data_IF_176640524302
#
_entry.id   IF_176640524302
#
_cell.length_a   1.000
_cell.length_b   1.000
_cell.length_c   1.000
_cell.angle_alpha   90.00
_cell.angle_beta   90.00
_cell.angle_gamma   90.00
#
_symmetry.space_group_name_H-M   'P 1'
#
loop_
_entity.id
_entity.type
_entity.pdbx_description
1 polymer ?
#
# COMPACT_ATOMS: atom_id res chain seq x y z
N UNK A 1 5.57 -9.58 19.95
CA UNK A 1 4.54 -8.66 19.36
C UNK A 1 3.46 -9.70 18.55
N UNK A 2 2.08 -9.68 17.99
CA UNK A 2 1.54 -10.66 17.97
C UNK A 2 1.42 -10.31 16.38
N UNK A 3 1.76 -11.47 15.38
CA UNK A 3 1.69 -11.20 14.05
C UNK A 3 0.57 -11.31 13.61
N UNK A 4 -0.51 -11.93 14.36
CA UNK A 4 -1.71 -12.06 13.72
C UNK A 4 -2.90 -10.59 13.90
N UNK A 5 -2.25 -9.97 14.72
CA UNK A 5 -2.90 -8.52 14.12
C UNK A 5 -2.52 -7.95 13.61
N UNK A 6 -1.24 -8.27 13.52
CA UNK A 6 -0.35 -7.63 11.97
C UNK A 6 -0.79 -7.43 10.60
N UNK A 7 -1.21 -8.88 10.42
CA UNK A 7 -1.74 -9.32 9.87
C UNK A 7 -2.77 -9.30 9.20
N UNK A 8 -3.62 -9.11 10.31
CA UNK A 8 -4.96 -8.81 10.44
C UNK A 8 -4.64 -7.23 9.33
N UNK A 9 -4.32 -6.25 10.09
CA UNK A 9 -4.62 -5.08 9.44
C UNK A 9 -3.65 -4.55 8.15
N UNK A 10 -2.65 -5.38 7.65
CA UNK A 10 -2.05 -5.53 6.26
C UNK A 10 -3.11 -6.11 5.88
N UNK A 11 -3.96 -7.13 5.54
CA UNK A 11 -5.23 -7.58 4.90
C UNK A 11 -6.60 -6.37 4.91
N UNK A 12 -6.76 -5.91 6.11
CA UNK A 12 -7.85 -4.82 5.85
C UNK A 12 -7.19 -3.67 4.80
N UNK A 13 -5.76 -3.24 5.16
CA UNK A 13 -5.26 -2.01 4.68
C UNK A 13 -5.66 -1.96 2.83
N UNK A 14 -4.89 -3.45 2.57
CA UNK A 14 -4.98 -3.75 1.04
C UNK A 14 -6.47 -3.78 0.90
N UNK A 15 -7.57 -4.61 1.39
CA UNK A 15 -8.38 -4.44 0.98
C UNK A 15 -9.82 -3.30 0.21
N UNK A 16 -9.01 -2.37 1.77
CA UNK A 16 -10.10 -1.53 1.77
C UNK A 16 -10.09 -0.35 0.73
N UNK A 17 -8.18 -0.72 0.78
CA UNK A 17 -7.34 0.17 -0.45
C UNK A 17 -8.28 0.19 -1.67
N UNK A 18 -8.08 -0.81 -2.32
CA UNK A 18 -8.71 -1.23 -3.88
C UNK A 18 -10.44 -1.34 -3.73
N UNK A 19 -10.96 -1.61 -2.75
CA UNK A 19 -12.24 -1.39 -2.92
C UNK A 19 -12.95 0.01 -2.65
N UNK A 20 -12.38 1.08 -1.85
CA UNK A 20 -12.68 2.63 -2.07
C UNK A 20 -12.16 2.64 -3.16
N UNK A 21 -11.39 2.39 -3.82
CA UNK A 21 -10.69 3.01 -5.05
C UNK A 21 -11.63 2.68 -6.43
N UNK A 22 -12.32 1.49 -6.18
CA UNK A 22 -13.28 0.99 -7.26
C UNK A 22 -14.33 1.85 -7.29
N UNK A 23 -14.97 1.51 -5.68
CA UNK A 23 -16.11 2.57 -5.60
C UNK A 23 -16.55 3.27 -5.83
N UNK A 24 -15.24 4.45 -6.10
CA UNK A 24 -14.87 5.99 -6.19
C UNK A 24 -14.97 5.82 -8.18
N UNK A 25 -13.77 5.21 -8.55
CA UNK A 25 -13.88 5.16 -10.10
C UNK A 25 -14.72 4.35 -10.75
N UNK A 26 -15.40 3.56 -10.05
CA UNK A 26 -16.26 2.55 -11.15
C UNK A 26 -17.41 3.47 -11.10
N UNK A 27 -18.16 2.79 -9.63
CA UNK A 27 -19.35 3.32 -8.80
C UNK A 27 -19.70 4.59 -9.23
N UNK A 28 -18.67 5.63 -8.77
CA UNK A 28 -18.81 7.12 -8.27
C UNK A 28 -19.34 7.30 -7.12
N UNK A 29 -19.33 5.91 -6.44
CA UNK A 29 -20.26 6.29 -4.86
C UNK A 29 -19.00 7.02 -3.72
N UNK A 30 -19.25 8.40 -3.99
CA UNK A 30 -18.12 9.25 -2.71
C UNK A 30 -18.19 8.96 -1.44
N UNK A 31 -19.54 8.93 -0.82
CA UNK A 31 -19.96 8.36 0.26
C UNK A 31 -19.14 6.84 1.00
N UNK A 32 -19.48 6.08 0.55
CA UNK A 32 -18.74 4.64 0.68
C UNK A 32 -17.97 4.92 0.44
N UNK A 33 -17.01 5.09 -0.30
CA UNK A 33 -15.54 4.89 -0.69
C UNK A 33 -14.92 5.83 0.39
N UNK A 34 -15.42 6.93 0.44
CA UNK A 34 -14.76 8.32 1.83
C UNK A 34 -14.86 7.26 3.14
N UNK A 35 -15.73 6.95 3.26
CA UNK A 35 -15.79 6.06 4.68
C UNK A 35 -14.83 4.61 4.68
N UNK A 36 -14.86 3.65 3.51
CA UNK A 36 -13.79 2.90 3.27
C UNK A 36 -12.35 3.09 3.43
N UNK A 37 -12.07 4.57 2.81
CA UNK A 37 -10.84 5.21 2.54
C UNK A 37 -10.41 5.10 4.46
N UNK A 38 -11.16 5.90 5.09
CA UNK A 38 -11.28 6.74 6.45
C UNK A 38 -10.61 4.67 7.39
N UNK A 39 -11.33 3.82 6.89
CA UNK A 39 -11.23 2.84 7.86
C UNK A 39 -9.55 2.40 7.14
N UNK A 40 -9.24 2.33 5.43
CA UNK A 40 -7.62 1.84 5.15
C UNK A 40 -6.98 2.91 5.61
N UNK A 41 -7.30 4.28 6.38
CA UNK A 41 -6.07 5.27 6.74
C UNK A 41 -6.08 4.52 8.33
N UNK A 42 -6.95 4.22 8.77
CA UNK A 42 -6.88 3.58 10.64
C UNK A 42 -5.79 1.96 10.32
N UNK A 43 -6.36 1.42 9.38
CA UNK A 43 -5.72 0.43 9.59
C UNK A 43 -3.92 0.42 9.38
N UNK A 44 -4.06 1.05 8.44
CA UNK A 44 -2.19 1.64 7.94
C UNK A 44 -1.72 1.82 9.03
N UNK A 45 -2.58 3.36 9.50
CA UNK A 45 -1.69 3.89 10.72
C UNK A 45 -1.35 3.15 12.01
N UNK A 46 -2.34 2.14 12.28
CA UNK A 46 -2.64 1.31 13.30
C UNK A 46 -0.93 0.13 13.03
N UNK A 47 -1.02 -0.12 11.91
CA UNK A 47 0.18 -0.93 11.63
C UNK A 47 1.70 -0.63 11.56
N UNK A 48 2.05 0.75 11.10
CA UNK A 48 2.74 1.24 11.18
C UNK A 48 3.33 2.13 12.70
N UNK A 49 2.40 1.95 13.54
CA UNK A 49 2.67 2.26 14.80
C UNK A 49 2.63 1.22 15.28
N UNK A 50 2.42 -0.22 14.93
CA UNK A 50 2.42 -1.80 15.91
C UNK A 50 4.02 -1.93 15.56
N UNK A 51 4.22 -1.84 14.24
CA UNK A 51 5.51 -2.38 14.15
C UNK A 51 6.36 -1.08 13.01
N UNK A 52 7.92 -0.91 13.43
CA UNK A 52 8.60 -0.42 12.44
C UNK A 52 9.02 -0.69 11.05
N UNK A 53 9.27 -1.84 10.93
CA UNK A 53 9.27 -2.46 9.64
C UNK A 53 7.97 -2.48 8.37
N UNK A 54 6.78 -2.71 9.12
CA UNK A 54 5.54 -2.22 8.72
C UNK A 54 5.16 -0.42 8.61
N UNK A 55 5.75 0.16 9.25
CA UNK A 55 6.39 1.65 9.28
C UNK A 55 7.10 1.73 8.18
N UNK A 56 8.01 1.37 7.21
CA UNK A 56 8.68 1.57 6.45
C UNK A 56 7.72 1.51 5.09
N UNK A 57 7.04 0.51 4.96
CA UNK A 57 6.06 -0.07 3.84
C UNK A 57 5.07 0.64 3.55
N UNK A 58 4.46 1.42 4.96
CA UNK A 58 3.23 2.26 4.85
C UNK A 58 3.40 3.44 4.79
N UNK A 59 4.62 4.15 5.18
CA UNK A 59 4.95 5.40 5.28
C UNK A 59 5.14 5.75 3.44
N UNK A 60 6.46 4.78 2.94
CA UNK A 60 6.43 5.11 1.71
C UNK A 60 6.23 4.89 0.62
N UNK A 61 4.89 4.02 1.15
CA UNK A 61 3.54 3.74 -0.15
C UNK A 61 2.86 5.40 0.36
N UNK A 62 2.76 6.09 1.13
CA UNK A 62 1.77 7.66 1.05
C UNK A 62 2.75 8.04 0.33
N UNK A 63 4.11 8.29 0.89
CA UNK A 63 4.72 9.67 0.24
C UNK A 63 4.99 8.94 -1.02
N UNK A 64 5.09 7.74 -1.78
CA UNK A 64 5.48 7.41 -3.01
C UNK A 64 4.44 7.81 -4.33
N UNK A 65 2.68 8.04 -3.55
CA UNK A 65 1.63 7.76 -4.11
C UNK A 65 1.61 9.04 -4.16
N UNK A 66 1.64 10.18 -3.34
CA UNK A 66 1.98 11.84 -3.38
C UNK A 66 2.46 11.96 -4.51
N UNK A 67 4.59 11.10 -4.26
CA UNK A 67 5.15 11.98 -5.62
C UNK A 67 4.17 11.14 -7.21
N UNK A 68 3.57 10.24 -7.21
CA UNK A 68 3.52 9.92 -8.47
C UNK A 68 1.84 10.63 -8.50
N UNK A 69 1.47 11.37 -7.76
CA UNK A 69 0.23 11.68 -8.11
C UNK A 69 -0.95 10.93 -7.70
N UNK A 70 -0.91 10.21 -7.11
CA UNK A 70 -2.17 9.10 -7.17
C UNK A 70 -2.82 9.39 -5.82
N UNK A 71 -2.75 10.10 -5.32
CA UNK A 71 -3.52 10.87 -3.97
C UNK A 71 -4.56 12.08 -4.82
N UNK A 72 -5.58 11.97 -5.66
CA UNK A 72 -6.24 12.38 -6.28
C UNK A 72 -7.32 11.86 -5.91
N UNK A 73 -7.92 11.31 -5.64
CA UNK A 73 -9.97 11.24 -4.92
C UNK A 73 -9.77 12.05 -3.04
N UNK A 74 -11.23 12.33 -2.91
CA UNK A 74 -11.14 12.64 -1.67
C UNK A 74 -11.56 11.11 -0.50
N UNK A 75 -11.60 10.26 -1.11
CA UNK A 75 -11.45 9.05 -0.24
C UNK A 75 -10.12 8.71 -0.05
N UNK A 76 -8.52 8.78 -0.86
CA UNK A 76 -7.62 9.27 -0.61
C UNK A 76 -7.17 10.41 0.14
N UNK A 77 -7.62 11.35 0.19
CA UNK A 77 -7.41 12.71 0.94
C UNK A 77 -7.69 12.68 2.62
N UNK A 78 -8.63 11.84 2.44
CA UNK A 78 -9.20 11.46 3.93
C UNK A 78 -8.35 10.12 4.47
N UNK A 79 -8.28 9.33 3.61
CA UNK A 79 -7.28 8.53 4.74
C UNK A 79 -5.55 8.79 4.47
N UNK A 80 -5.43 9.87 4.09
CA UNK A 80 -4.14 10.69 4.08
C UNK A 80 -4.00 11.10 5.17
N UNK A 81 -5.32 12.14 5.65
CA UNK A 81 -5.56 12.79 6.63
C UNK A 81 -5.36 12.26 7.67
N UNK A 82 -6.29 10.83 7.42
CA UNK A 82 -6.31 10.21 9.09
C UNK A 82 -5.28 9.76 9.38
N UNK A 83 -4.16 9.04 8.33
CA UNK A 83 -3.16 8.79 8.75
C UNK A 83 -2.07 9.59 9.20
N UNK A 84 -1.85 10.84 8.98
CA UNK A 84 -0.94 11.79 9.24
C UNK A 84 -1.20 12.68 10.66
N UNK A 85 -2.31 12.48 11.03
CA UNK A 85 -3.09 13.17 12.27
C UNK A 85 -3.09 12.72 13.27
N UNK A 86 -2.96 10.96 13.32
CA UNK A 86 -2.70 10.13 14.34
C UNK A 86 -1.23 9.89 14.01
N UNK A 87 -0.48 10.21 13.50
CA UNK A 87 1.45 9.76 13.58
C UNK A 87 1.75 11.51 13.76
N UNK A 88 0.98 12.50 13.88
CA UNK A 88 1.29 13.52 14.55
C UNK A 88 0.98 13.51 16.01
N UNK A 89 -0.10 12.82 16.15
CA UNK A 89 -0.43 12.50 17.91
C UNK A 89 0.21 11.69 18.78
N UNK A 90 0.63 10.64 17.66
CA UNK A 90 1.51 9.24 18.58
C UNK A 90 3.26 9.50 18.16
N UNK A 91 3.62 10.28 17.31
CA UNK A 91 4.55 10.24 17.26
C UNK A 91 5.15 9.11 16.10
N UNK A 92 6.52 9.72 14.77
CA UNK A 92 6.62 8.80 13.23
C UNK A 92 7.87 7.77 14.81
N UNK A 93 7.68 6.53 14.43
CA UNK A 93 8.66 5.77 14.55
C UNK A 93 9.98 6.09 14.48
N UNK A 94 11.15 5.88 14.37
CA UNK A 94 12.73 6.29 14.72
C UNK A 94 12.66 5.49 13.22
N UNK A 95 13.06 5.94 12.07
CA UNK A 95 13.22 5.39 10.74
C UNK A 95 14.64 5.54 10.30
N UNK A 96 15.36 4.65 9.53
CA UNK A 96 16.19 4.89 8.82
C UNK A 96 16.24 5.81 7.38
N UNK A 97 16.51 6.67 7.48
CA UNK A 97 16.09 7.59 5.95
C UNK A 97 16.51 7.19 4.87
N UNK A 98 17.82 6.12 4.94
CA UNK A 98 18.39 5.26 3.59
C UNK A 98 17.50 4.26 3.54
N UNK A 99 16.86 2.96 4.59
CA UNK A 99 16.34 2.25 4.24
C UNK A 99 14.48 2.88 3.23
N UNK A 100 14.01 3.83 4.06
CA UNK A 100 12.80 4.44 3.64
C UNK A 100 13.02 5.22 2.40
N UNK A 101 14.21 6.02 2.17
CA UNK A 101 14.68 5.96 0.67
C UNK A 101 14.33 4.68 -0.56
N UNK A 102 15.06 3.41 0.01
CA UNK A 102 14.91 2.42 -0.83
C UNK A 102 13.36 2.31 -1.00
N UNK A 103 12.43 2.25 -0.20
CA UNK A 103 11.40 1.88 0.15
C UNK A 103 10.91 2.79 -0.78
N UNK A 104 10.55 3.80 -0.69
CA UNK A 104 10.16 5.19 -1.76
C UNK A 104 10.32 4.77 -3.01
N UNK A 105 11.56 4.70 -3.03
CA UNK A 105 11.77 4.23 -4.90
C UNK A 105 10.97 3.03 -5.50
N UNK A 106 10.57 2.04 -4.61
CA UNK A 106 10.46 1.02 -5.05
C UNK A 106 8.88 1.28 -5.50
N UNK A 107 8.11 2.21 -4.56
CA UNK A 107 6.83 2.06 -4.76
C UNK A 107 6.84 3.05 -6.21
N UNK A 108 7.44 3.68 -6.10
CA UNK A 108 7.64 4.84 -7.13
C UNK A 108 7.84 3.98 -8.09
N UNK A 109 8.89 3.36 -8.18
CA UNK A 109 9.24 2.54 -9.67
C UNK A 109 8.04 1.73 -9.67
N UNK A 110 7.11 0.63 -9.06
CA UNK A 110 6.42 0.04 -9.60
C UNK A 110 4.86 1.34 -9.78
N UNK A 111 4.67 2.38 -9.06
CA UNK A 111 3.38 2.81 -10.21
C UNK A 111 3.67 3.66 -11.51
N UNK A 112 5.27 4.40 -11.50
CA UNK A 112 5.43 4.70 -12.67
C UNK A 112 5.61 3.53 -13.65
N UNK A 113 6.62 2.32 -13.53
CA UNK A 113 6.12 1.27 -14.40
C UNK A 113 4.94 0.53 -15.13
N UNK A 114 3.95 0.58 -14.00
CA UNK A 114 2.98 0.20 -13.96
C UNK A 114 2.10 0.76 -15.05
N UNK A 115 2.07 2.29 -15.09
CA UNK A 115 1.51 3.37 -15.62
C UNK A 115 2.39 3.33 -17.41
N UNK A 116 3.53 3.19 -17.84
CA UNK A 116 4.94 3.56 -18.58
C UNK A 116 4.82 2.34 -19.74
N UNK A 117 4.98 1.49 -18.99
CA UNK A 117 5.28 -0.30 -19.94
C UNK A 117 4.25 -0.84 -20.47
N UNK A 118 2.90 -0.48 -20.48
CA UNK A 118 1.95 -1.21 -21.14
C UNK A 118 1.99 -0.45 -22.08
N UNK A 119 2.24 0.91 -22.22
CA UNK A 119 2.15 1.94 -23.50
C UNK A 119 3.35 1.69 -24.19
N UNK A 120 4.58 1.52 -23.58
CA UNK A 120 5.92 1.23 -24.35
C UNK A 120 6.65 -0.12 -24.86
N UNK A 121 5.76 -1.04 -24.66
CA UNK A 121 6.40 -2.76 -24.92
C UNK A 121 5.80 -3.26 -24.92
N UNK A 122 5.77 -4.38 -26.06
CA UNK A 122 4.24 -5.15 -25.84
C UNK A 122 5.36 -6.75 -25.25
N UNK A 123 5.94 -6.88 -24.92
CA UNK A 123 6.82 -7.94 -23.70
C UNK A 123 5.64 -8.10 -22.58
N UNK A 124 5.18 -9.14 -22.95
CA UNK A 124 4.10 -9.97 -22.02
C UNK A 124 4.92 -10.28 -20.43
N UNK A 125 6.53 -10.75 -20.07
CA UNK A 125 6.64 -10.63 -19.14
C UNK A 125 6.73 -9.28 -18.50
N UNK A 126 7.16 -8.09 -19.23
CA UNK A 126 7.45 -6.83 -18.06
C UNK A 126 6.21 -6.21 -18.25
N UNK A 127 5.14 -6.56 -18.82
CA UNK A 127 4.23 -6.10 -18.86
C UNK A 127 3.08 -6.66 -17.80
N UNK A 128 3.09 -7.76 -17.59
CA UNK A 128 2.53 -8.82 -16.13
C UNK A 128 4.12 -8.15 -15.17
N UNK A 129 4.75 -7.81 -14.86
CA UNK A 129 5.71 -7.86 -14.10
C UNK A 129 5.79 -6.05 -13.40
N UNK A 130 5.40 -5.37 -14.28
CA UNK A 130 4.74 -4.07 -13.57
C UNK A 130 3.44 -3.99 -13.10
N UNK A 131 2.02 -4.64 -14.00
CA UNK A 131 1.01 -5.00 -13.40
C UNK A 131 0.60 -5.30 -12.47
N UNK A 132 1.64 -5.82 -11.92
CA UNK A 132 1.70 -6.90 -10.65
C UNK A 132 2.01 -6.16 -9.55
N UNK A 133 3.08 -5.35 -9.76
CA UNK A 133 3.69 -4.45 -9.05
C UNK A 133 4.94 -4.99 -7.96
N UNK A 134 5.79 -5.98 -8.89
CA UNK A 134 7.00 -6.90 -8.73
C UNK A 134 7.51 -6.33 -7.59
N UNK A 135 8.22 -4.58 -7.93
CA UNK A 135 9.74 -3.86 -7.72
C UNK A 135 9.57 -3.80 -6.08
N UNK A 136 8.28 -3.81 -5.64
CA UNK A 136 8.18 -3.60 -3.91
C UNK A 136 8.18 -4.68 -3.66
N UNK A 137 7.80 -5.72 -4.49
CA UNK A 137 7.97 -7.70 -3.77
C UNK A 137 9.40 -7.54 -3.51
N UNK A 138 10.20 -7.42 -4.70
CA UNK A 138 11.53 -7.99 -4.52
C UNK A 138 12.38 -7.27 -3.67
N UNK A 139 11.98 -5.65 -3.79
CA UNK A 139 12.51 -4.43 -2.50
C UNK A 139 12.59 -5.10 -0.79
N UNK A 140 11.46 -5.71 -0.77
CA UNK A 140 10.68 -6.01 0.85
C UNK A 140 11.59 -7.23 1.21
N UNK A 141 11.25 -8.33 0.02
CA UNK A 141 12.24 -9.66 0.21
C UNK A 141 13.62 -9.40 0.42
N UNK A 142 14.71 -8.92 -0.43
CA UNK A 142 16.03 -8.60 -0.39
C UNK A 142 15.77 -8.01 1.18
N UNK A 143 15.66 -6.99 1.53
CA UNK A 143 15.89 -6.49 2.97
C UNK A 143 15.19 -7.45 3.89
N UNK A 144 14.04 -8.00 4.02
CA UNK A 144 14.47 -9.32 4.67
C UNK A 144 15.27 -10.37 4.80
N UNK A 145 16.04 -10.98 3.42
CA UNK A 145 16.70 -11.82 3.51
C UNK A 145 18.23 -11.24 3.90
N UNK A 146 18.52 -9.83 4.11
CA UNK A 146 19.80 -9.40 4.45
C UNK A 146 19.13 -9.15 6.01
N UNK A 147 18.16 -9.38 6.57
CA UNK A 147 17.83 -9.13 8.02
C UNK A 147 17.45 -7.57 8.85
N UNK A 148 16.91 -6.80 7.94
CA UNK A 148 16.81 -5.62 7.74
C UNK A 148 15.21 -5.53 8.50
N UNK A 149 14.58 -6.30 7.87
CA UNK A 149 13.15 -6.77 8.04
C UNK A 149 13.11 -7.78 8.56
N UNK A 150 12.20 -7.66 9.17
CA UNK A 150 11.42 -9.53 10.00
C UNK A 150 10.94 -10.66 8.43
N UNK A 151 11.30 -11.46 8.53
CA UNK A 151 10.40 -12.41 7.33
C UNK A 151 8.73 -12.56 7.51
N UNK A 152 8.25 -12.47 8.64
CA UNK A 152 6.89 -12.25 8.92
C UNK A 152 6.19 -10.84 8.18
N UNK A 153 7.28 -9.36 8.24
CA UNK A 153 6.66 -8.68 7.18
C UNK A 153 6.37 -8.76 5.91
N UNK A 154 7.79 -9.41 5.16
CA UNK A 154 7.49 -9.89 3.76
C UNK A 154 6.10 -10.47 3.69
N UNK A 155 5.88 -11.36 4.38
CA UNK A 155 4.22 -12.53 4.33
C UNK A 155 3.11 -11.71 4.62
N UNK A 156 3.20 -10.37 5.78
CA UNK A 156 2.48 -9.49 5.74
C UNK A 156 1.96 -8.60 4.49
N UNK A 157 2.97 -8.29 3.85
CA UNK A 157 3.26 -7.56 2.37
C UNK A 157 2.86 -8.30 1.51
N UNK A 158 2.90 -9.61 1.20
CA UNK A 158 2.51 -10.36 0.05
C UNK A 158 0.76 -10.26 0.61
N UNK A 159 0.55 -10.81 1.77
CA UNK A 159 -1.18 -10.34 2.03
C UNK A 159 -1.77 -9.36 1.86
N UNK A 160 -1.56 -8.14 2.15
CA UNK A 160 -1.72 -7.40 1.57
C UNK A 160 -1.76 -7.41 0.06
N UNK A 161 -0.88 -7.47 -0.60
CA UNK A 161 -1.12 -7.70 -1.93
C UNK A 161 -2.53 -8.50 -2.41
N UNK A 162 -2.31 -9.87 -1.66
CA UNK A 162 -3.15 -10.89 -2.04
C UNK A 162 -4.66 -10.18 -1.71
N UNK A 163 -4.88 -9.23 -0.64
CA UNK A 163 -6.09 -8.78 -0.61
C UNK A 163 -6.41 -7.70 -1.03
N UNK A 164 -5.50 -7.51 -1.87
CA UNK A 164 -5.79 -5.52 -2.50
C UNK A 164 -6.51 -6.48 -3.98
N UNK A 165 -6.11 -7.33 -4.84
CA UNK A 165 -6.14 -8.11 -5.87
C UNK A 165 -7.93 -8.72 -5.38
N UNK A 166 -7.74 -9.63 -4.42
CA UNK A 166 -9.64 -10.05 -3.68
C UNK A 166 -10.23 -9.38 -4.12
N UNK A 167 -9.80 -7.97 -3.33
CA UNK A 167 -10.74 -6.93 -3.14
C UNK A 167 -11.42 -6.91 -4.66
N UNK A 168 -10.86 -6.75 -5.45
CA UNK A 168 -11.03 -5.77 -6.91
C UNK A 168 -11.93 -6.83 -7.39
N UNK A 169 -11.76 -8.14 -7.38
CA UNK A 169 -12.23 -9.32 -7.70
C UNK A 169 -13.48 -9.39 -7.27
N UNK A 170 -13.66 -9.24 -6.06
CA UNK A 170 -14.95 -8.95 -5.10
C UNK A 170 -15.81 -8.07 -5.81
N UNK A 171 -15.26 -6.88 -5.72
CA UNK A 171 -15.93 -5.56 -6.55
C UNK A 171 -16.46 -6.26 -7.59
N UNK A 172 -15.49 -6.76 -8.47
CA UNK A 172 -16.22 -7.21 -9.65
C UNK A 172 -17.85 -8.04 -9.88
N UNK A 173 -17.77 -9.06 -8.65
CA UNK A 173 -18.20 -10.01 -8.38
C UNK A 173 -19.83 -9.19 -7.53
N UNK A 174 -20.11 -8.19 -7.13
CA UNK A 174 -20.97 -7.65 -6.63
C UNK A 174 -21.61 -6.62 -6.64
N UNK A 175 -21.05 -5.66 -7.78
CA UNK A 175 -21.79 -4.70 -8.52
C UNK A 175 -21.13 -4.22 -9.99
#
# INVERSE_FOLDING_TARGET
MNYIILTLLFILSGFFMKYSDDLYDVNHERNISTFLGLICGLASVAATLYNVDAAYIFISLLIGNIIVFKVDGIHHIVALIVFLAVLLIVGIPNLSLLILLICILGIIGDEIGHELIPNMTENRFLNFFFEYRFVMKIVVLLLALCGVFNIWIFVCFILFEVSYVGAGIVFEIYN
#
